data_IF_675120813841
#
_entry.id   IF_675120813841
#
_cell.length_a   1.000
_cell.length_b   1.000
_cell.length_c   1.000
_cell.angle_alpha   90.00
_cell.angle_beta   90.00
_cell.angle_gamma   90.00
#
_symmetry.space_group_name_H-M   'P 1'
#
loop_
_entity.id
_entity.type
_entity.pdbx_description
1 polymer ?
#
# COMPACT_ATOMS: atom_id res chain seq x y z
N UNK A 1 11.23 -15.70 4.56
CA UNK A 1 11.88 -14.58 3.26
C UNK A 1 12.04 -13.79 5.18
N UNK A 2 13.30 -13.34 5.68
CA UNK A 2 13.65 -12.13 5.87
C UNK A 2 14.64 -11.27 4.95
N UNK A 3 13.68 -10.54 5.11
CA UNK A 3 14.84 -8.63 4.10
C UNK A 3 15.60 -8.19 5.32
N UNK A 4 16.39 -7.82 5.00
CA UNK A 4 17.40 -6.88 5.94
C UNK A 4 16.95 -5.46 6.11
N UNK A 5 17.69 -5.11 6.87
CA UNK A 5 16.45 -3.86 8.04
C UNK A 5 16.85 -2.73 6.71
N UNK A 6 17.42 -2.78 5.83
CA UNK A 6 18.33 -1.37 4.74
C UNK A 6 16.88 -1.82 3.88
N UNK A 7 16.65 -3.12 3.19
CA UNK A 7 15.61 -3.32 2.19
C UNK A 7 14.28 -3.01 2.92
N UNK A 8 14.06 -3.37 3.90
CA UNK A 8 12.80 -2.78 4.71
C UNK A 8 12.60 -0.82 4.75
N UNK A 9 13.47 -0.14 4.16
CA UNK A 9 13.61 1.01 4.55
C UNK A 9 14.05 1.73 2.58
N UNK A 10 13.61 0.46 2.25
CA UNK A 10 13.80 1.19 0.76
C UNK A 10 12.52 1.89 0.40
N UNK A 11 12.26 2.70 -0.44
CA UNK A 11 11.38 3.08 -1.54
C UNK A 11 10.92 2.33 -2.00
N UNK A 12 11.05 1.16 -2.67
CA UNK A 12 10.52 -0.14 -3.69
C UNK A 12 10.05 -0.84 -2.49
N UNK A 13 10.38 -0.83 -1.52
CA UNK A 13 9.96 -2.16 -0.44
C UNK A 13 8.70 -1.36 -0.04
N UNK A 14 8.27 0.01 0.37
CA UNK A 14 7.56 0.83 1.03
C UNK A 14 6.31 1.12 -0.05
N UNK A 15 6.52 1.29 -1.12
CA UNK A 15 5.64 1.29 -2.31
C UNK A 15 4.75 -0.04 -2.55
N UNK A 16 5.87 -1.00 -2.19
CA UNK A 16 5.46 -2.56 -2.61
C UNK A 16 4.34 -2.97 -1.35
N UNK A 17 4.68 -2.24 -0.47
CA UNK A 17 3.71 -3.43 0.78
C UNK A 17 2.34 -2.14 0.90
N UNK A 18 2.51 -1.00 0.87
CA UNK A 18 1.49 -0.30 0.53
C UNK A 18 0.76 -0.59 -0.81
N UNK A 19 1.19 -0.94 -2.08
CA UNK A 19 0.41 -1.34 -3.09
C UNK A 19 -0.33 -2.71 -2.63
N UNK A 20 0.37 -3.92 -2.04
CA UNK A 20 -0.34 -5.11 -1.97
C UNK A 20 -1.40 -5.08 -0.86
N UNK A 21 -1.38 -4.28 0.23
CA UNK A 21 -2.40 -3.84 1.37
C UNK A 21 -3.28 -3.63 0.97
N UNK A 22 -3.21 -2.32 -0.09
CA UNK A 22 -4.13 -2.01 -0.77
C UNK A 22 -5.04 -2.51 -1.96
N UNK A 23 -4.81 -3.19 -2.49
CA UNK A 23 -5.08 -4.37 -3.24
C UNK A 23 -5.87 -5.82 -2.66
N UNK A 24 -5.38 -6.04 -2.13
CA UNK A 24 -6.05 -6.89 -1.31
C UNK A 24 -6.98 -6.65 -0.45
N UNK A 25 -6.80 -5.38 -0.27
CA UNK A 25 -8.42 -4.72 0.38
C UNK A 25 -9.10 -4.10 -0.71
N UNK A 26 -9.03 -4.01 -1.90
CA UNK A 26 -9.94 -3.85 -2.48
C UNK A 26 -11.01 -5.11 -3.00
N UNK A 27 -12.35 -4.76 -2.87
CA UNK A 27 -13.42 -6.06 -3.82
C UNK A 27 -13.87 -5.05 -4.57
N UNK A 28 -14.32 -6.47 -5.71
CA UNK A 28 -14.75 -6.25 -6.89
C UNK A 28 -14.11 -5.84 -8.17
N UNK A 29 -14.59 -5.66 -9.67
CA UNK A 29 -13.75 -5.24 -10.55
C UNK A 29 -13.56 -4.00 -10.88
N UNK A 30 -13.06 -3.61 -11.69
CA UNK A 30 -12.32 -2.28 -11.99
C UNK A 30 -13.29 -0.92 -12.44
N UNK A 31 -14.71 -1.53 -12.49
CA UNK A 31 -16.07 -0.22 -12.77
C UNK A 31 -16.44 -0.38 -11.11
N UNK A 32 -16.22 -1.19 -10.42
CA UNK A 32 -17.23 -1.01 -9.26
C UNK A 32 -16.01 -1.59 -7.62
N UNK A 33 -15.39 -1.15 -8.02
CA UNK A 33 -14.22 -1.23 -6.87
C UNK A 33 -14.46 -1.04 -5.57
N UNK A 34 -14.43 -1.40 -4.18
CA UNK A 34 -15.00 -1.22 -2.90
C UNK A 34 -13.62 -1.66 -1.95
N UNK A 35 -13.22 -0.74 -1.16
CA UNK A 35 -12.39 -0.72 0.02
C UNK A 35 -12.55 -1.85 0.88
N UNK A 36 -12.61 -3.62 1.58
CA UNK A 36 -12.50 -3.39 2.88
C UNK A 36 -11.86 -2.97 4.13
N UNK A 37 -13.01 -1.76 4.31
CA UNK A 37 -12.44 -0.97 5.74
C UNK A 37 -11.68 -2.17 6.89
N UNK A 38 -12.41 -3.07 6.84
CA UNK A 38 -12.36 -4.76 8.26
C UNK A 38 -11.11 -5.09 7.72
N UNK A 39 -10.67 -5.25 6.66
CA UNK A 39 -9.52 -6.07 6.36
C UNK A 39 -8.05 -4.92 6.25
N UNK A 40 -8.59 -3.62 5.80
CA UNK A 40 -7.25 -2.35 6.33
C UNK A 40 -7.24 -1.83 7.49
N UNK A 41 -8.28 -2.18 8.74
CA UNK A 41 -8.01 -1.94 10.00
C UNK A 41 -7.24 -3.20 10.64
N UNK A 42 -7.40 -4.36 10.11
CA UNK A 42 -5.92 -5.18 10.48
C UNK A 42 -4.76 -5.30 9.98
N UNK A 43 -4.45 -4.60 8.61
CA UNK A 43 -3.47 -4.28 8.40
C UNK A 43 -2.37 -3.06 8.48
N UNK A 44 -3.22 -2.10 9.46
CA UNK A 44 -3.20 -1.04 10.46
C UNK A 44 -1.72 -0.99 11.11
N UNK A 45 -1.71 -1.97 11.72
CA UNK A 45 -0.31 -2.02 12.78
C UNK A 45 0.60 -2.53 11.89
N UNK A 46 0.48 -3.03 10.28
CA UNK A 46 1.99 -3.70 9.49
C UNK A 46 2.06 -2.28 9.10
N UNK A 47 1.40 -1.45 8.63
CA UNK A 47 1.40 -0.36 8.17
C UNK A 47 2.08 0.78 8.70
N UNK A 48 1.77 0.72 9.82
CA UNK A 48 2.67 1.83 10.70
C UNK A 48 3.98 1.71 11.28
N UNK A 49 4.12 -0.20 11.48
CA UNK A 49 5.49 -0.54 11.68
C UNK A 49 6.52 -0.32 10.67
N UNK A 50 6.10 0.67 9.34
CA UNK A 50 7.23 0.22 8.49
C UNK A 50 6.77 1.88 7.93
N UNK A 51 5.78 2.35 7.75
CA UNK A 51 5.33 3.98 6.82
C UNK A 51 5.75 5.00 7.98
N UNK A 52 5.51 4.70 9.81
CA UNK A 52 4.78 6.00 10.61
C UNK A 52 6.42 6.17 11.15
N UNK A 53 7.44 5.96 10.63
CA UNK A 53 8.53 6.13 11.07
C UNK A 53 9.33 7.85 10.66
N UNK A 54 9.17 8.31 9.92
CA UNK A 54 9.05 9.33 8.70
C UNK A 54 8.34 9.69 7.91
N UNK A 55 8.18 11.14 7.67
CA UNK A 55 7.49 12.05 6.40
C UNK A 55 8.24 11.39 5.01
N UNK A 56 9.31 10.77 4.72
CA UNK A 56 9.46 9.95 3.51
C UNK A 56 9.00 9.21 3.29
N UNK A 57 8.84 8.59 3.71
CA UNK A 57 8.03 7.13 4.25
C UNK A 57 6.42 7.24 3.62
N UNK A 58 6.06 8.17 4.65
CA UNK A 58 4.48 8.51 4.49
C UNK A 58 4.35 8.64 3.32
N UNK A 59 5.02 9.59 2.88
CA UNK A 59 4.83 10.34 1.51
C UNK A 59 5.29 9.06 -0.07
N UNK A 60 6.19 7.67 0.32
CA UNK A 60 6.09 6.82 -0.59
C UNK A 60 4.89 5.82 -0.29
N UNK A 61 4.06 6.11 0.68
CA UNK A 61 3.18 5.39 0.45
C UNK A 61 2.26 6.20 -0.19
N UNK A 62 1.51 7.17 -0.10
CA UNK A 62 1.02 7.97 -1.04
C UNK A 62 1.23 8.00 -2.32
N UNK A 63 2.54 7.91 -2.89
CA UNK A 63 2.61 7.98 -4.51
C UNK A 63 2.48 6.16 -4.68
N UNK A 64 2.25 5.29 -4.06
CA UNK A 64 2.22 3.68 -4.03
C UNK A 64 0.53 3.73 -3.94
N UNK A 65 -0.36 4.27 -3.36
CA UNK A 65 -1.45 4.50 -3.34
C UNK A 65 -2.17 5.64 -4.45
N UNK A 66 -1.67 6.88 -4.80
CA UNK A 66 -2.01 7.45 -6.13
C UNK A 66 -1.67 6.58 -7.25
N UNK A 67 -0.54 6.04 -7.55
CA UNK A 67 -0.14 5.38 -8.67
C UNK A 67 -1.48 4.22 -8.80
N UNK A 68 -1.86 3.44 -7.66
CA UNK A 68 -2.71 2.37 -7.32
C UNK A 68 -4.18 2.91 -8.21
N UNK A 69 -4.27 3.83 -7.62
CA UNK A 69 -5.62 4.41 -8.14
C UNK A 69 -6.01 4.94 -9.83
N UNK A 70 -4.66 4.95 -10.39
CA UNK A 70 -4.55 5.72 -11.23
C UNK A 70 -4.66 4.31 -12.44
N UNK A 71 -4.28 3.29 -11.70
CA UNK A 71 -4.04 1.80 -12.65
C UNK A 71 -5.97 1.53 -12.65
N UNK A 72 -6.64 1.28 -11.37
CA UNK A 72 -7.46 1.30 -11.01
C UNK A 72 -8.58 1.75 -11.88
N UNK A 73 -8.53 3.17 -12.62
CA UNK A 73 -9.24 4.45 -13.55
C UNK A 73 -8.93 3.98 -14.67
N UNK A 74 -7.60 3.84 -15.20
CA UNK A 74 -7.48 3.35 -16.73
C UNK A 74 -8.32 2.23 -17.19
N UNK A 75 -9.15 1.89 -18.50
CA UNK A 75 -9.04 0.92 -18.94
C UNK A 75 -8.27 -0.07 -19.78
N UNK A 76 -8.65 -1.18 -19.78
CA UNK A 76 -7.66 -2.44 -20.18
C UNK A 76 -6.97 -1.99 -21.32
#
# INVERSE_FOLDING_TARGET
>A
ASLDESQMSSPTFLRALMTAVCKAAILGDCSSCRVDITFLKQRVPVLLKYLDSDTERELQALYALQALIVKLDQPP
#
